data_IF_378849660070
#
_entry.id   IF_378849660070
#
_cell.length_a   1.000
_cell.length_b   1.000
_cell.length_c   1.000
_cell.angle_alpha   90.00
_cell.angle_beta   90.00
_cell.angle_gamma   90.00
#
_symmetry.space_group_name_H-M   'P 1'
#
loop_
_entity.id
_entity.type
_entity.pdbx_description
1 polymer ?
#
# COMPACT_ATOMS: atom_id res chain seq x y z
N UNK A 1 10.54 11.30 -5.41
CA UNK A 1 11.04 12.74 -5.06
C UNK A 1 12.86 12.84 -4.89
N UNK A 2 12.84 12.60 -3.66
CA UNK A 2 14.75 12.04 -3.89
C UNK A 2 15.63 11.40 -4.24
N UNK A 3 14.89 10.33 -5.31
CA UNK A 3 15.81 9.42 -6.47
C UNK A 3 15.81 10.06 -7.50
N UNK A 4 14.91 10.91 -7.97
CA UNK A 4 15.08 11.56 -8.81
C UNK A 4 15.88 12.98 -8.66
N UNK A 5 16.09 13.60 -7.71
CA UNK A 5 17.07 14.88 -7.27
C UNK A 5 18.06 14.22 -7.15
N UNK A 6 18.66 13.01 -6.56
CA UNK A 6 20.12 11.80 -6.71
C UNK A 6 20.69 11.61 -7.83
N UNK A 7 19.30 11.21 -9.07
CA UNK A 7 19.63 10.90 -10.03
C UNK A 7 20.13 12.28 -11.27
N UNK A 8 19.73 13.45 -11.18
CA UNK A 8 19.92 14.26 -11.45
C UNK A 8 21.47 14.99 -11.12
N UNK A 9 21.55 15.16 -9.84
CA UNK A 9 23.01 15.55 -8.97
C UNK A 9 24.12 14.24 -9.49
N UNK A 10 24.02 12.97 -9.39
CA UNK A 10 24.64 12.24 -10.14
C UNK A 10 25.27 12.36 -11.91
N UNK A 11 23.93 12.66 -12.60
CA UNK A 11 24.05 12.93 -13.97
C UNK A 11 24.93 14.14 -14.54
N UNK A 12 25.06 15.26 -13.86
CA UNK A 12 26.18 16.07 -13.83
C UNK A 12 27.92 16.29 -12.92
N UNK A 13 27.61 14.84 -12.09
CA UNK A 13 29.19 14.30 -11.78
C UNK A 13 30.12 13.82 -12.79
N UNK A 14 30.77 14.81 -13.39
CA UNK A 14 31.55 13.93 -14.33
C UNK A 14 33.40 13.12 -13.40
N UNK A 15 32.43 11.99 -12.88
CA UNK A 15 33.80 11.26 -12.11
C UNK A 15 34.31 9.81 -13.61
N UNK A 16 35.02 9.89 -13.35
CA UNK A 16 35.72 8.70 -14.34
C UNK A 16 35.23 6.51 -14.42
N UNK A 17 34.32 7.22 -13.48
CA UNK A 17 33.49 6.55 -13.05
C UNK A 17 32.11 5.88 -14.27
N UNK A 18 31.47 5.36 -14.18
CA UNK A 18 29.97 5.28 -14.68
C UNK A 18 28.43 5.60 -13.85
N UNK A 19 27.84 6.54 -13.61
CA UNK A 19 26.96 7.25 -13.76
C UNK A 19 25.89 6.22 -12.75
N UNK A 20 26.25 5.18 -13.15
CA UNK A 20 24.99 4.14 -12.48
C UNK A 20 25.52 3.63 -11.17
N UNK A 21 27.33 3.57 -11.20
CA UNK A 21 27.98 2.60 -10.05
C UNK A 21 27.74 4.17 -8.75
N UNK A 22 27.91 5.37 -9.47
CA UNK A 22 27.59 6.00 -8.17
C UNK A 22 26.36 6.62 -7.66
N UNK A 23 25.06 6.12 -7.74
CA UNK A 23 24.07 6.17 -7.50
C UNK A 23 23.91 5.19 -6.79
N UNK A 24 24.46 4.15 -6.96
CA UNK A 24 24.53 1.97 -6.32
C UNK A 24 25.22 3.08 -4.86
N UNK A 25 26.42 3.18 -4.77
CA UNK A 25 27.90 3.30 -3.87
C UNK A 25 27.12 4.55 -2.93
N UNK A 26 26.63 5.77 -3.38
CA UNK A 26 25.88 6.34 -2.64
C UNK A 26 24.57 6.10 -1.97
N UNK A 27 23.65 5.69 -2.12
CA UNK A 27 22.48 4.91 -1.79
C UNK A 27 23.04 3.35 -1.30
N UNK A 28 23.67 2.97 -1.49
CA UNK A 28 23.93 1.99 -0.74
C UNK A 28 25.15 2.12 0.80
N UNK A 29 26.00 3.15 0.57
CA UNK A 29 25.96 3.64 2.29
C UNK A 29 25.01 4.04 2.84
N UNK A 30 24.05 4.65 2.55
CA UNK A 30 23.35 5.30 3.40
C UNK A 30 22.17 4.13 4.22
N UNK A 31 22.07 3.72 2.97
CA UNK A 31 21.31 2.37 3.71
C UNK A 31 22.27 1.40 4.59
N UNK A 32 23.49 1.40 4.46
CA UNK A 32 24.30 0.43 5.41
C UNK A 32 24.46 1.06 6.77
N UNK A 33 24.52 2.74 6.51
CA UNK A 33 24.67 3.50 7.68
C UNK A 33 23.12 3.28 8.42
N UNK A 34 22.53 3.53 7.96
CA UNK A 34 20.84 2.99 8.65
C UNK A 34 20.99 1.95 9.28
N UNK A 35 21.16 0.97 8.36
CA UNK A 35 20.85 -0.31 8.89
C UNK A 35 21.85 -0.91 10.17
N UNK A 36 22.85 -0.32 10.10
CA UNK A 36 23.87 -0.36 11.78
C UNK A 36 23.07 0.61 12.62
N UNK A 37 22.75 1.95 12.32
CA UNK A 37 21.60 2.86 13.36
C UNK A 37 21.32 2.34 13.38
N UNK A 38 19.64 0.97 13.00
CA UNK A 38 18.64 0.13 13.08
C UNK A 38 19.13 -1.18 14.08
N UNK A 39 19.96 -1.52 13.97
CA UNK A 39 20.77 -2.87 14.68
C UNK A 39 20.73 -2.39 16.44
N UNK A 40 21.89 -0.91 16.50
CA UNK A 40 21.67 -0.49 17.36
C UNK A 40 20.74 0.17 18.46
N UNK A 41 19.76 0.71 17.77
CA UNK A 41 18.45 1.47 18.39
C UNK A 41 17.06 0.38 18.16
N UNK A 42 16.83 -0.35 17.37
CA UNK A 42 16.00 -1.67 18.02
C UNK A 42 15.97 -2.95 18.59
N UNK A 43 15.33 -2.75 19.79
CA UNK A 43 14.94 -3.72 20.82
C UNK A 43 14.37 -4.88 20.30
N UNK A 44 14.32 -6.05 19.91
CA UNK A 44 13.81 -7.06 19.56
C UNK A 44 12.06 -7.48 20.06
N UNK A 45 12.06 -6.39 21.01
CA UNK A 45 10.46 -6.66 21.79
C UNK A 45 10.44 -5.90 22.43
N UNK A 46 9.12 -4.94 22.70
CA UNK A 46 8.34 -4.00 23.88
C UNK A 46 8.99 -4.43 24.90
N UNK A 47 9.62 -5.37 25.87
CA UNK A 47 9.36 -6.00 26.62
C UNK A 47 11.15 -5.67 27.26
N UNK A 48 12.01 -5.65 26.24
CA UNK A 48 13.52 -5.51 25.94
C UNK A 48 13.71 -4.09 26.08
N UNK A 49 12.71 -3.32 25.84
CA UNK A 49 13.58 -1.68 25.48
C UNK A 49 14.24 -1.27 26.91
N UNK A 50 15.00 -1.10 26.12
CA UNK A 50 15.99 0.22 27.31
C UNK A 50 15.90 1.01 27.60
N UNK A 51 14.76 1.97 26.51
CA UNK A 51 14.64 2.91 26.67
C UNK A 51 13.21 3.51 27.45
N UNK A 52 12.21 2.22 27.59
CA UNK A 52 11.08 2.53 28.52
C UNK A 52 11.57 2.07 29.74
N UNK A 53 10.54 3.26 30.81
CA UNK A 53 10.39 2.83 32.13
C UNK A 53 9.24 1.57 32.43
N UNK A 54 9.53 1.28 33.33
CA UNK A 54 8.78 -0.12 33.86
C UNK A 54 6.90 0.16 33.51
N UNK A 55 6.32 1.37 34.25
CA UNK A 55 5.05 1.68 33.64
C UNK A 55 4.78 2.43 31.94
N UNK A 56 5.64 3.00 31.21
CA UNK A 56 5.35 2.85 29.76
C UNK A 56 5.54 1.66 29.10
N UNK A 57 6.56 0.32 29.18
CA UNK A 57 6.56 -0.33 29.08
C UNK A 57 4.94 -1.47 29.26
N UNK A 58 4.61 -1.18 30.61
CA UNK A 58 2.95 -1.83 30.62
C UNK A 58 2.20 -0.80 29.92
N UNK A 59 1.97 0.31 29.40
CA UNK A 59 0.99 0.81 28.89
C UNK A 59 1.43 0.45 27.30
N UNK A 60 2.56 0.32 26.54
CA UNK A 60 3.03 -0.09 25.65
C UNK A 60 2.29 -1.43 25.10
N UNK A 61 2.32 -2.55 26.31
CA UNK A 61 2.12 -3.61 25.83
C UNK A 61 0.39 -3.91 26.44
N UNK A 62 -0.10 -3.12 27.55
CA UNK A 62 -1.59 -2.86 27.08
C UNK A 62 -2.35 -2.13 25.80
N UNK A 63 -1.27 -1.61 25.00
CA UNK A 63 -1.85 -1.03 23.79
C UNK A 63 -1.64 -2.07 22.69
N UNK A 64 -0.75 -3.27 22.72
CA UNK A 64 -0.58 -4.05 21.78
C UNK A 64 -1.54 -5.59 22.20
N UNK A 65 -1.95 -5.00 23.22
CA UNK A 65 -2.70 -6.35 23.72
C UNK A 65 -4.44 -5.66 23.32
N UNK A 66 -4.66 -4.69 23.51
CA UNK A 66 -5.70 -3.66 23.41
C UNK A 66 -5.68 -4.26 21.62
N UNK A 67 -4.34 -4.26 20.82
CA UNK A 67 -5.20 -4.20 19.85
C UNK A 67 -5.22 -5.77 18.98
N UNK A 68 -5.58 -6.25 20.29
CA UNK A 68 -5.70 -8.01 20.01
C UNK A 68 -4.68 -8.38 19.18
N UNK A 69 -3.74 -8.11 18.95
CA UNK A 69 -2.69 -8.43 17.76
C UNK A 69 -2.00 -9.63 18.32
N UNK A 70 -2.02 -10.10 19.49
CA UNK A 70 -1.46 -11.13 20.05
C UNK A 70 -0.14 -10.85 20.30
N UNK A 71 0.43 -10.89 21.37
CA UNK A 71 1.78 -11.27 22.00
C UNK A 71 2.59 -11.91 21.12
N UNK A 72 3.74 -11.22 20.76
CA UNK A 72 4.71 -12.73 19.82
C UNK A 72 4.40 -13.94 19.88
N UNK A 73 3.45 -14.56 19.19
CA UNK A 73 3.67 -16.05 19.55
C UNK A 73 4.23 -16.80 18.64
N UNK A 74 5.40 -17.49 18.94
CA UNK A 74 6.31 -18.32 18.10
C UNK A 74 5.81 -19.24 17.57
N UNK A 75 4.50 -19.94 18.01
CA UNK A 75 3.68 -21.40 17.74
C UNK A 75 2.80 -21.00 16.78
N UNK A 76 3.26 -21.84 15.86
CA UNK A 76 2.11 -21.89 14.86
C UNK A 76 1.12 -22.74 14.92
N UNK A 77 -0.18 -22.55 14.86
CA UNK A 77 -1.35 -23.06 14.73
C UNK A 77 -2.00 -23.34 13.43
N UNK A 78 -1.90 -24.81 13.21
CA UNK A 78 -2.70 -25.14 11.56
C UNK A 78 -4.45 -24.74 11.75
N UNK A 79 -4.48 -24.96 12.65
CA UNK A 79 -6.78 -24.78 12.85
C UNK A 79 -6.66 -22.88 12.17
N UNK A 80 -5.45 -22.15 12.42
CA UNK A 80 -5.53 -21.16 12.19
C UNK A 80 -5.04 -20.69 10.40
N UNK A 81 -4.57 -21.44 9.92
CA UNK A 81 -3.67 -21.63 8.46
C UNK A 81 -5.68 -22.15 7.68
N UNK A 82 -5.99 -23.21 8.20
CA UNK A 82 -7.51 -23.73 7.81
C UNK A 82 -8.60 -22.46 7.96
N UNK A 83 -8.34 -21.89 8.31
CA UNK A 83 -9.53 -20.49 9.29
C UNK A 83 -8.86 -19.14 7.71
N UNK A 84 -7.67 -19.30 7.82
CA UNK A 84 -7.53 -18.51 6.64
C UNK A 84 -7.44 -18.57 5.39
N UNK A 85 -7.66 -19.76 4.74
CA UNK A 85 -7.81 -20.39 3.78
C UNK A 85 -9.40 -20.04 3.24
N UNK A 86 -10.29 -20.16 4.76
CA UNK A 86 -11.86 -20.43 4.12
C UNK A 86 -12.04 -18.73 4.18
N UNK A 87 -11.20 -17.53 4.71
CA UNK A 87 -11.60 -16.59 4.49
C UNK A 87 -11.90 -15.82 3.64
N UNK A 88 -12.87 -15.31 3.21
CA UNK A 88 -13.65 -14.41 1.64
C UNK A 88 -12.64 -13.15 1.74
N UNK A 89 -11.99 -12.37 3.22
CA UNK A 89 -11.54 -11.74 3.14
C UNK A 89 -10.17 -11.53 2.92
N UNK A 90 -9.17 -13.04 2.85
CA UNK A 90 -7.90 -12.60 2.53
C UNK A 90 -8.03 -12.98 1.00
N UNK A 91 -8.92 -13.45 0.26
CA UNK A 91 -8.46 -13.43 -1.42
C UNK A 91 -8.84 -12.21 -1.83
N UNK A 92 -9.73 -11.75 -1.24
CA UNK A 92 -10.50 -9.88 -2.17
C UNK A 92 -9.33 -9.27 -1.84
N UNK A 93 -8.78 -9.23 -0.94
CA UNK A 93 -7.63 -8.35 -0.66
C UNK A 93 -5.97 -8.95 -1.07
N UNK A 94 -6.24 -10.01 -1.47
CA UNK A 94 -5.00 -11.02 -2.72
C UNK A 94 -5.29 -10.60 -3.96
N UNK A 95 -6.42 -10.21 -4.52
CA UNK A 95 -7.27 -9.81 -5.96
C UNK A 95 -6.45 -8.24 -6.08
N UNK A 96 -7.29 -7.90 -4.62
CA UNK A 96 -7.21 -6.31 -4.88
C UNK A 96 -5.28 -5.81 -4.54
N UNK A 97 -4.60 -6.61 -4.49
CA UNK A 97 -2.93 -6.62 -4.36
C UNK A 97 -2.31 -7.03 -5.23
N UNK A 98 -2.96 -7.58 -6.29
CA UNK A 98 -2.56 -7.86 -7.74
C UNK A 98 -3.01 -6.92 -9.17
N UNK A 99 -4.28 -6.41 -8.61
CA UNK A 99 -4.68 -5.47 -9.88
C UNK A 99 -4.47 -4.34 -9.22
N UNK A 100 -3.64 -3.91 -7.69
CA UNK A 100 -3.25 -2.89 -7.70
C UNK A 100 -1.66 -2.97 -8.04
N UNK A 101 -1.24 -3.54 -8.43
CA UNK A 101 0.10 -3.95 -8.48
C UNK A 101 0.47 -3.60 -10.16
N UNK A 102 0.29 -4.56 -10.90
CA UNK A 102 -0.04 -4.19 -12.22
C UNK A 102 0.19 -2.80 -12.61
N UNK A 103 -0.59 -1.80 -12.47
CA UNK A 103 -0.59 -0.47 -12.67
C UNK A 103 1.02 0.65 -12.18
N UNK A 104 0.45 0.01 -10.59
CA UNK A 104 1.98 0.67 -10.10
C UNK A 104 3.40 -0.06 -10.69
N UNK A 105 3.23 -1.16 -11.00
CA UNK A 105 4.54 -1.63 -11.86
C UNK A 105 5.05 -1.02 -13.41
N UNK A 106 3.78 -1.03 -13.87
CA UNK A 106 4.13 -0.54 -15.04
C UNK A 106 4.38 1.29 -15.17
N UNK A 107 4.15 1.61 -14.25
CA UNK A 107 4.41 3.25 -14.17
C UNK A 107 5.56 3.09 -14.18
N UNK A 108 5.89 2.43 -12.77
CA UNK A 108 6.97 2.86 -12.14
C UNK A 108 8.61 2.77 -12.80
N UNK A 109 8.31 1.56 -13.03
CA UNK A 109 9.58 0.36 -13.99
C UNK A 109 9.38 1.10 -15.88
N UNK A 110 8.93 1.47 -15.92
CA UNK A 110 8.69 2.34 -17.16
C UNK A 110 8.32 3.91 -17.51
N UNK A 111 8.80 4.75 -15.89
CA UNK A 111 8.20 5.80 -15.80
C UNK A 111 9.25 6.89 -16.79
N UNK A 112 10.77 6.80 -17.10
CA UNK A 112 11.23 7.75 -17.68
C UNK A 112 10.91 7.13 -18.77
N UNK A 113 10.62 6.14 -19.61
CA UNK A 113 10.07 5.58 -20.94
C UNK A 113 8.70 6.21 -21.19
N UNK A 114 7.79 6.33 -20.47
CA UNK A 114 6.71 7.58 -20.59
C UNK A 114 7.11 8.44 -20.69
N UNK A 115 8.11 9.42 -19.79
CA UNK A 115 7.98 10.65 -19.92
C UNK A 115 8.68 11.30 -20.91
N UNK A 116 9.19 10.46 -21.69
CA UNK A 116 9.87 10.48 -22.72
C UNK A 116 9.34 10.21 -24.26
N UNK A 117 8.26 9.22 -23.88
CA UNK A 117 7.63 9.18 -24.64
C UNK A 117 6.44 10.22 -25.43
N UNK A 118 5.91 11.30 -23.87
CA UNK A 118 6.04 12.30 -24.24
C UNK A 118 6.43 13.47 -24.81
N UNK A 119 7.63 12.69 -25.70
CA UNK A 119 8.47 14.07 -26.14
C UNK A 119 8.83 15.05 -25.18
N UNK A 120 9.46 14.49 -23.90
CA UNK A 120 10.50 15.16 -22.92
C UNK A 120 12.14 14.66 -23.20
N UNK A 121 13.35 15.43 -23.00
CA UNK A 121 14.61 14.84 -23.26
C UNK A 121 14.43 13.79 -21.84
N UNK A 122 15.26 12.94 -22.01
CA UNK A 122 15.99 11.97 -20.78
C UNK A 122 15.59 12.61 -19.79
N UNK A 123 16.93 13.82 -19.67
CA UNK A 123 17.54 14.33 -18.36
C UNK A 123 16.16 15.36 -17.86
N UNK A 124 15.19 15.78 -18.29
CA UNK A 124 14.05 16.66 -18.30
C UNK A 124 13.02 15.06 -17.39
N UNK A 125 12.77 14.20 -18.13
CA UNK A 125 12.39 13.27 -17.53
C UNK A 125 12.20 12.79 -16.06
N UNK A 126 13.43 12.65 -15.57
CA UNK A 126 14.03 12.74 -13.96
C UNK A 126 13.41 13.81 -13.27
N UNK A 127 13.47 15.13 -13.96
CA UNK A 127 12.94 15.77 -12.92
C UNK A 127 11.22 16.11 -12.93
N UNK A 128 10.65 15.58 -14.33
CA UNK A 128 9.14 15.75 -14.17
C UNK A 128 8.77 14.63 -12.92
N UNK A 129 9.40 13.63 -12.31
CA UNK A 129 9.00 12.24 -11.62
C UNK A 129 9.10 13.35 -10.44
N UNK A 130 9.85 14.43 -9.47
CA UNK A 130 9.72 15.08 -8.89
C UNK A 130 8.25 15.52 -8.08
N UNK A 131 7.54 16.10 -8.62
CA UNK A 131 6.33 16.08 -8.57
C UNK A 131 5.54 15.41 -8.48
N UNK A 132 4.93 14.20 -8.67
CA UNK A 132 4.99 12.75 -9.23
C UNK A 132 4.81 12.17 -7.92
N UNK A 133 6.42 12.43 -7.43
CA UNK A 133 6.91 11.79 -5.73
C UNK A 133 6.54 12.66 -4.59
N UNK A 134 6.49 13.88 -4.88
CA UNK A 134 5.88 15.18 -3.99
C UNK A 134 3.77 15.02 -3.48
N UNK A 135 2.75 14.48 -4.75
CA UNK A 135 1.88 14.35 -4.66
C UNK A 135 1.49 12.84 -4.23
N UNK A 136 2.46 11.59 -4.14
CA UNK A 136 2.41 10.60 -3.39
C UNK A 136 2.66 10.70 -1.80
N UNK A 137 3.83 11.66 -1.49
CA UNK A 137 4.33 11.56 -0.14
C UNK A 137 3.55 12.44 0.73
N UNK A 138 2.63 13.70 -0.17
CA UNK A 138 1.45 14.67 0.68
C UNK A 138 0.47 14.06 0.77
N UNK A 139 0.19 12.91 -0.33
CA UNK A 139 -0.98 12.27 -0.58
C UNK A 139 -1.09 11.63 1.27
N UNK A 140 0.55 10.85 0.98
CA UNK A 140 0.40 9.71 2.37
C UNK A 140 -0.06 10.26 3.58
N UNK A 141 0.53 11.51 3.78
CA UNK A 141 0.73 11.95 4.99
C UNK A 141 -0.62 12.21 5.38
N UNK A 142 -1.46 12.92 4.37
CA UNK A 142 -2.99 13.30 4.50
C UNK A 142 -3.70 12.76 4.43
N UNK A 143 -3.46 11.55 3.88
CA UNK A 143 -4.52 10.03 3.98
C UNK A 143 -4.40 9.55 4.77
N UNK A 144 -2.94 9.44 5.62
CA UNK A 144 -2.68 8.94 6.75
C UNK A 144 -3.16 9.27 8.34
N UNK A 145 -3.03 10.94 7.95
CA UNK A 145 -3.85 11.89 9.47
C UNK A 145 -5.26 11.86 9.20
N UNK A 146 -6.26 11.90 7.99
CA UNK A 146 -7.88 11.73 7.45
C UNK A 146 -8.13 10.24 8.24
N UNK A 147 -7.26 8.74 8.15
CA UNK A 147 -7.18 8.10 8.40
C UNK A 147 -7.47 7.63 10.36
N UNK A 148 -6.37 8.59 10.84
CA UNK A 148 -6.31 8.67 12.04
C UNK A 148 -7.16 9.09 12.75
N UNK A 149 -7.39 10.46 12.37
CA UNK A 149 -8.31 11.19 12.81
C UNK A 149 -9.40 10.84 13.05
N UNK A 150 -10.46 10.24 11.86
CA UNK A 150 -12.06 10.19 11.55
C UNK A 150 -11.52 8.69 11.35
N UNK A 151 -12.69 7.78 12.77
CA UNK A 151 -12.68 6.25 12.45
C UNK A 151 -13.73 5.63 11.68
N UNK A 152 -13.13 4.96 10.88
CA UNK A 152 -13.65 3.76 9.90
C UNK A 152 -13.56 4.52 8.25
N UNK A 153 -13.00 5.86 8.60
CA UNK A 153 -13.13 6.77 7.13
C UNK A 153 -11.88 5.99 6.39
N UNK A 154 -11.28 4.74 6.78
CA UNK A 154 -10.08 3.87 6.04
C UNK A 154 -10.63 3.59 4.48
N UNK A 155 -11.92 2.74 4.98
CA UNK A 155 -12.56 2.39 3.45
C UNK A 155 -12.88 3.79 2.60
N UNK A 156 -13.36 4.62 3.25
CA UNK A 156 -13.57 6.26 1.75
C UNK A 156 -12.63 6.81 1.78
N UNK A 157 -11.18 6.66 2.21
CA UNK A 157 -9.71 7.28 1.81
C UNK A 157 -9.40 6.55 1.09
N UNK A 158 -9.59 5.21 1.36
CA UNK A 158 -9.32 4.19 -0.45
C UNK A 158 -10.26 4.89 -1.19
N UNK A 159 -11.13 4.58 -1.35
CA UNK A 159 -12.23 4.36 -2.51
C UNK A 159 -11.71 5.61 -3.10
N UNK A 160 -12.15 7.20 -2.85
CA UNK A 160 -11.16 8.16 -3.15
C UNK A 160 -9.90 8.20 -3.80
N UNK A 161 -8.60 7.63 -3.46
CA UNK A 161 -7.66 7.68 -3.28
C UNK A 161 -7.68 6.69 -4.94
N UNK A 162 -8.46 5.48 -5.06
CA UNK A 162 -8.53 4.77 -6.56
C UNK A 162 -9.54 5.44 -7.28
N UNK A 163 -10.45 6.42 -7.25
CA UNK A 163 -11.35 7.66 -7.98
C UNK A 163 -10.33 7.99 -8.67
N UNK A 164 -9.59 8.95 -7.83
CA UNK A 164 -8.13 9.71 -8.01
C UNK A 164 -7.62 9.06 -9.36
N UNK A 165 -6.91 7.30 -9.10
CA UNK A 165 -6.25 7.21 -10.48
C UNK A 165 -7.16 6.55 -11.36
N UNK A 166 -8.26 6.97 -11.66
CA UNK A 166 -9.33 5.61 -12.57
C UNK A 166 -9.39 7.16 -13.42
N UNK A 167 -9.61 8.31 -12.75
CA UNK A 167 -9.70 9.70 -13.71
C UNK A 167 -7.95 10.02 -14.07
N UNK A 168 -7.11 9.70 -13.53
CA UNK A 168 -5.80 10.08 -14.37
C UNK A 168 -5.72 8.37 -15.07
N UNK A 169 -6.36 7.18 -14.99
CA UNK A 169 -5.94 6.26 -16.09
C UNK A 169 -6.90 6.91 -17.51
N UNK A 170 -7.79 7.39 -17.52
CA UNK A 170 -8.79 7.85 -18.19
C UNK A 170 -8.46 9.13 -19.00
N UNK A 171 -7.77 10.10 -18.70
CA UNK A 171 -6.98 11.04 -18.95
C UNK A 171 -5.69 10.62 -19.75
N UNK A 172 -4.93 9.55 -19.16
CA UNK A 172 -4.04 9.04 -20.38
C UNK A 172 -4.80 8.09 -21.46
N UNK A 173 -6.02 7.36 -21.40
CA UNK A 173 -6.34 6.74 -22.15
C UNK A 173 -6.74 8.03 -23.40
N UNK A 174 -7.62 9.13 -23.03
CA UNK A 174 -8.38 9.89 -23.63
C UNK A 174 -7.26 11.20 -24.37
N UNK A 175 -6.12 11.66 -23.78
CA UNK A 175 -5.74 12.58 -23.91
C UNK A 175 -4.59 12.46 -25.61
N UNK A 176 -4.89 12.54 -26.70
CA UNK A 176 -4.34 12.24 -27.40
C UNK A 176 -2.67 13.01 -28.31
N UNK A 177 -2.62 14.86 -27.98
CA UNK A 177 -1.58 15.34 -28.11
C UNK A 177 -1.42 16.96 -27.30
N UNK A 178 -1.68 15.95 -26.10
CA UNK A 178 -1.63 17.70 -24.85
C UNK A 178 -0.22 16.98 -23.81
N UNK A 179 1.04 17.22 -24.16
CA UNK A 179 2.13 16.96 -23.28
C UNK A 179 2.23 16.85 -21.65
N UNK A 180 1.68 18.32 -21.73
CA UNK A 180 1.17 18.61 -20.09
C UNK A 180 -0.09 18.01 -19.19
N UNK A 181 -1.46 17.47 -19.86
CA UNK A 181 -1.87 17.34 -19.50
C UNK A 181 -1.47 15.77 -19.32
N UNK A 182 -1.03 14.92 -19.81
CA UNK A 182 -0.43 13.52 -19.86
C UNK A 182 0.27 13.22 -18.70
N UNK A 183 1.24 15.00 -18.32
CA UNK A 183 1.53 14.57 -17.55
C UNK A 183 1.52 14.59 -16.11
N UNK A 184 0.26 15.63 -16.11
CA UNK A 184 -0.79 15.96 -14.43
C UNK A 184 -1.62 14.40 -14.25
N UNK A 185 -1.87 13.52 -15.56
CA UNK A 185 -2.66 12.05 -15.46
C UNK A 185 -1.73 11.15 -14.94
N UNK A 186 -0.03 11.37 -14.91
CA UNK A 186 0.71 10.69 -14.85
C UNK A 186 1.08 10.63 -13.04
N UNK A 187 0.57 12.12 -12.69
CA UNK A 187 1.08 12.80 -11.16
C UNK A 187 0.00 12.06 -10.73
N UNK A 188 -1.51 11.83 -11.34
CA UNK A 188 -2.56 11.57 -10.32
C UNK A 188 -2.42 10.03 -10.05
N UNK A 189 -2.17 9.05 -10.76
CA UNK A 189 -1.91 7.75 -10.80
C UNK A 189 -0.72 7.54 -9.56
N UNK A 190 -0.09 8.36 -9.45
CA UNK A 190 0.99 8.20 -7.99
C UNK A 190 0.25 8.03 -6.80
N UNK A 191 -0.89 8.67 -6.34
CA UNK A 191 -1.89 8.56 -5.37
C UNK A 191 -2.05 7.27 -4.87
N UNK A 192 -1.83 5.83 -6.38
CA UNK A 192 -2.30 4.62 -6.23
C UNK A 192 -1.76 4.06 -4.32
N UNK A 193 -0.39 4.65 -4.21
CA UNK A 193 0.27 3.86 -2.88
C UNK A 193 -0.48 4.62 -2.16
N UNK A 194 -1.37 5.53 -1.86
CA UNK A 194 -2.16 5.41 -0.37
C UNK A 194 -2.97 3.92 -0.26
N UNK A 195 -3.97 3.95 -1.83
CA UNK A 195 -4.70 2.28 -1.41
C UNK A 195 -4.29 1.66 -0.88
N UNK A 196 -2.57 1.51 -1.43
CA UNK A 196 -1.53 -0.40 -1.59
C UNK A 196 -1.62 -0.05 0.31
N UNK A 197 -1.07 1.12 0.90
CA UNK A 197 -0.85 1.48 2.42
C UNK A 197 -2.03 1.51 3.32
N UNK A 198 -3.22 1.32 2.92
CA UNK A 198 -4.01 1.33 3.45
C UNK A 198 -4.96 0.06 3.45
N UNK A 199 -4.25 -0.83 2.49
CA UNK A 199 -4.93 -2.06 2.49
C UNK A 199 -3.86 -2.91 3.37
N UNK A 200 -3.06 -2.46 3.46
CA UNK A 200 -1.67 -3.39 4.10
C UNK A 200 -2.54 -2.98 5.82
N UNK A 201 -2.39 -2.08 5.94
CA UNK A 201 -3.09 -1.60 7.29
C UNK A 201 -4.11 -2.02 7.72
N UNK A 202 -4.82 -2.50 7.00
CA UNK A 202 -6.69 -2.99 7.23
C UNK A 202 -5.99 -4.60 7.62
N UNK A 203 -5.20 -5.22 6.57
CA UNK A 203 -4.99 -6.84 7.56
C UNK A 203 -4.48 -6.51 8.71
N UNK A 204 -3.80 -5.44 9.26
CA UNK A 204 -3.55 -5.93 10.69
C UNK A 204 -4.35 -5.15 11.76
N UNK A 205 -5.56 -4.36 10.64
CA UNK A 205 -6.36 -4.60 11.60
C UNK A 205 -7.53 -5.27 11.78
N UNK A 206 -8.18 -5.85 10.99
CA UNK A 206 -9.32 -6.55 10.70
C UNK A 206 -8.87 -8.21 10.87
N UNK A 207 -7.75 -8.28 10.78
CA UNK A 207 -7.19 -10.28 11.04
C UNK A 207 -6.93 -10.12 12.05
N UNK A 208 -7.75 -10.96 13.34
CA UNK A 208 -7.47 -11.58 14.67
C UNK A 208 -6.51 -12.76 14.34
N UNK A 209 -5.89 -12.90 15.14
CA UNK A 209 -4.86 -14.24 15.47
C UNK A 209 -3.69 -13.94 14.42
N UNK A 210 -2.25 -14.18 15.20
CA UNK A 210 -0.75 -14.34 14.85
C UNK A 210 -0.54 -15.00 13.45
N UNK A 211 -1.38 -16.06 13.93
CA UNK A 211 -0.70 -16.80 12.72
C UNK A 211 -1.71 -16.80 11.48
N UNK A 212 -2.78 -16.37 11.28
CA UNK A 212 -3.54 -16.07 10.06
C UNK A 212 -3.35 -14.65 9.69
N UNK A 213 -2.96 -14.08 10.56
CA UNK A 213 -2.45 -12.63 10.04
C UNK A 213 -1.15 -12.46 9.05
N UNK A 214 -0.07 -13.48 9.79
CA UNK A 214 0.78 -13.98 9.10
C UNK A 214 0.89 -14.32 8.01
N UNK A 215 0.31 -15.39 7.63
CA UNK A 215 -0.27 -16.00 5.95
C UNK A 215 -1.00 -15.12 5.58
N UNK A 216 -2.06 -14.48 5.70
CA UNK A 216 -2.88 -13.71 5.05
C UNK A 216 -1.55 -12.17 4.12
N UNK A 217 -0.83 -12.17 4.99
CA UNK A 217 0.17 -10.78 4.41
C UNK A 217 0.77 -11.58 3.80
N UNK A 218 1.58 -12.89 3.76
CA UNK A 218 1.71 -13.70 2.87
C UNK A 218 1.47 -13.85 1.82
N UNK A 219 -0.12 -14.27 1.60
CA UNK A 219 -0.63 -14.42 0.55
C UNK A 219 -0.91 -13.12 -0.55
N UNK A 220 -1.02 -12.20 0.27
CA UNK A 220 -1.06 -10.68 -0.07
C UNK A 220 0.54 -10.19 -0.92
N UNK A 221 1.42 -10.37 -0.13
CA UNK A 221 2.52 -10.36 -0.46
C UNK A 221 2.96 -11.53 -2.24
N UNK A 222 2.29 -12.42 -1.86
CA UNK A 222 2.64 -13.46 -3.26
C UNK A 222 1.52 -12.07 -4.25
N UNK A 223 0.68 -12.23 -4.43
CA UNK A 223 -0.28 -11.35 -4.89
C UNK A 223 0.44 -9.75 -5.30
N UNK A 224 1.03 -9.19 -4.71
CA UNK A 224 2.03 -8.17 -5.08
C UNK A 224 3.20 -8.05 -5.84
N UNK A 225 3.72 -9.80 -6.23
CA UNK A 225 4.67 -10.25 -6.63
C UNK A 225 4.10 -10.49 -7.76
N UNK A 226 3.40 -10.92 -7.87
CA UNK A 226 2.18 -11.30 -9.13
C UNK A 226 2.35 -10.27 -9.98
N UNK A 227 1.78 -9.45 -9.50
CA UNK A 227 1.48 -7.93 -10.32
C UNK A 227 2.22 -6.97 -10.50
N UNK A 228 3.69 -7.26 -9.44
CA UNK A 228 4.87 -6.85 -10.12
C UNK A 228 5.41 -7.36 -11.51
N UNK A 229 5.10 -8.40 -11.60
CA UNK A 229 5.88 -9.42 -12.78
C UNK A 229 4.60 -8.97 -13.77
N UNK A 230 3.40 -8.71 -14.08
CA UNK A 230 2.50 -8.89 -15.01
C UNK A 230 2.48 -7.61 -15.63
N UNK A 231 2.92 -6.21 -14.44
CA UNK A 231 3.10 -4.70 -14.94
C UNK A 231 3.87 -4.54 -15.95
N UNK A 232 5.11 -4.71 -16.09
CA UNK A 232 5.79 -4.20 -17.41
C UNK A 232 5.65 -5.11 -18.65
N UNK A 233 4.80 -6.31 -18.35
CA UNK A 233 4.18 -6.67 -19.73
C UNK A 233 3.27 -6.43 -20.31
N UNK A 234 2.99 -5.24 -19.99
CA UNK A 234 1.48 -4.56 -20.50
C UNK A 234 1.87 -3.20 -21.64
N UNK A 235 3.52 -3.04 -21.24
CA UNK A 235 4.12 -1.76 -22.00
C UNK A 235 4.52 -2.55 -23.46
N UNK A 236 3.36 -3.36 -24.25
CA UNK A 236 4.03 -3.71 -25.75
C UNK A 236 5.21 -3.06 -26.47
N UNK A 237 5.82 -3.37 -26.63
CA UNK A 237 6.87 -2.48 -27.71
C UNK A 237 6.24 -2.46 -28.99
N UNK A 238 5.74 -3.05 -29.26
CA UNK A 238 5.37 -2.54 -31.00
C UNK A 238 3.99 -0.97 -31.22
N UNK A 239 3.24 -0.95 -29.25
CA UNK A 239 2.76 0.19 -29.55
C UNK A 239 3.37 1.59 -29.36
N UNK A 240 4.64 1.15 -28.74
CA UNK A 240 5.23 3.10 -29.05
C UNK A 240 4.80 3.93 -30.02
N UNK A 241 4.71 5.20 -29.72
CA UNK A 241 4.98 5.77 -28.32
C UNK A 241 3.53 5.66 -27.36
N UNK A 242 2.64 5.55 -28.10
CA UNK A 242 0.87 5.73 -27.66
C UNK A 242 0.65 5.01 -26.45
N UNK A 243 1.08 3.63 -26.64
CA UNK A 243 0.81 2.60 -25.08
C UNK A 243 -0.55 2.38 -24.96
N UNK A 244 -1.48 2.72 -25.88
CA UNK A 244 -2.96 2.10 -25.99
C UNK A 244 -3.66 1.51 -24.76
N UNK A 245 -2.98 -0.12 -25.08
CA UNK A 245 -3.45 -1.27 -24.42
C UNK A 245 -2.60 -1.50 -22.88
N UNK A 246 -1.63 -0.23 -23.02
CA UNK A 246 -1.59 -0.59 -21.39
C UNK A 246 -2.23 1.03 -20.60
N UNK A 247 -2.61 1.26 -20.73
CA UNK A 247 -3.46 2.21 -20.42
C UNK A 247 -4.51 2.18 -20.10
N UNK A 248 -5.14 1.36 -21.03
CA UNK A 248 -6.18 0.27 -21.55
C UNK A 248 -6.32 -0.24 -20.16
N UNK A 249 -5.18 -1.61 -19.91
CA UNK A 249 -5.12 -2.28 -18.83
C UNK A 249 -4.98 -1.82 -17.80
N UNK A 250 -4.31 -0.29 -17.14
CA UNK A 250 -4.20 0.28 -15.89
C UNK A 250 -5.85 0.63 -15.21
N UNK A 251 -6.39 1.02 -16.86
CA UNK A 251 -7.65 1.59 -16.40
C UNK A 251 -8.60 0.43 -15.88
N UNK A 252 -9.09 -0.95 -16.30
CA UNK A 252 -9.83 -2.33 -16.05
C UNK A 252 -9.06 -2.30 -14.44
N UNK A 253 -7.91 -2.67 -14.28
CA UNK A 253 -7.13 -3.14 -13.43
C UNK A 253 -7.42 -1.79 -11.82
N UNK A 254 -7.41 -0.75 -11.95
CA UNK A 254 -7.60 0.33 -11.47
C UNK A 254 -9.73 0.15 -10.92
N UNK A 255 -10.12 -0.08 -11.92
CA UNK A 255 -11.87 -0.45 -11.79
C UNK A 255 -11.80 -1.45 -10.90
N UNK A 256 -10.94 -2.39 -11.27
CA UNK A 256 -11.48 -3.51 -10.72
C UNK A 256 -11.21 -3.79 -9.28
N UNK A 257 -9.94 -3.67 -8.76
CA UNK A 257 -10.03 -2.47 -7.62
C UNK A 257 -10.58 -1.97 -6.70
N UNK A 258 -11.08 -1.02 -7.70
CA UNK A 258 -12.41 -0.89 -6.79
C UNK A 258 -13.69 -0.83 -6.94
N UNK A 259 -14.03 -1.82 -7.39
CA UNK A 259 -15.06 -2.70 -7.44
C UNK A 259 -14.98 -3.36 -6.23
N UNK A 260 -13.73 -4.28 -6.14
CA UNK A 260 -12.93 -5.02 -5.39
C UNK A 260 -12.99 -4.39 -3.70
N UNK A 261 -12.48 -3.46 -3.76
CA UNK A 261 -12.45 -2.55 -2.39
C UNK A 261 -14.23 -2.53 -1.91
N UNK A 262 -15.20 -1.97 -2.44
CA UNK A 262 -16.23 -1.66 -2.71
C UNK A 262 -17.20 -2.65 -1.69
N UNK A 263 -16.85 -4.17 -2.89
CA UNK A 263 -17.27 -5.39 -1.89
C UNK A 263 -16.49 -5.76 -0.61
N UNK A 264 -15.39 -5.15 -0.70
CA UNK A 264 -14.84 -5.86 0.86
C UNK A 264 -15.38 -4.78 1.86
N UNK A 265 -15.97 -3.10 1.54
CA UNK A 265 -16.31 -2.45 2.17
C UNK A 265 -17.87 -2.98 3.02
N UNK A 266 -18.75 -3.09 1.78
CA UNK A 266 -19.86 -3.87 2.08
C UNK A 266 -19.70 -5.10 3.20
N UNK A 267 -18.60 -6.24 2.69
CA UNK A 267 -18.86 -7.42 3.48
C UNK A 267 -18.06 -7.09 4.59
N UNK A 268 -17.25 -6.05 5.21
CA UNK A 268 -16.77 -5.50 6.74
C UNK A 268 -18.30 -4.79 7.42
N UNK A 269 -18.92 -3.90 6.89
CA UNK A 269 -20.12 -3.30 7.16
C UNK A 269 -21.24 -4.46 7.37
N UNK A 270 -21.89 -5.21 6.92
CA UNK A 270 -22.60 -6.38 6.89
C UNK A 270 -22.10 -7.54 8.09
N UNK A 271 -20.84 -7.96 8.15
CA UNK A 271 -20.04 -8.19 9.23
C UNK A 271 -20.38 -7.87 10.47
N UNK A 272 -20.22 -6.64 10.40
CA UNK A 272 -19.99 -5.51 11.79
C UNK A 272 -21.16 -5.23 12.41
N UNK A 273 -23.04 -5.12 11.52
CA UNK A 273 -23.73 -5.27 11.51
C UNK A 273 -24.19 -6.66 12.56
N UNK A 274 -23.67 -7.91 11.65
CA UNK A 274 -24.01 -9.18 12.45
C UNK A 274 -24.09 -9.02 13.56
N UNK A 275 -22.77 -8.69 14.07
CA UNK A 275 -21.79 -9.07 14.90
C UNK A 275 -22.50 -7.72 15.97
N UNK A 276 -22.28 -7.00 15.56
CA UNK A 276 -23.47 -5.81 16.39
C UNK A 276 -24.67 -6.15 16.96
N UNK A 277 -25.89 -7.33 16.21
CA UNK A 277 -26.41 -7.96 16.13
C UNK A 277 -26.30 -8.77 17.50
N UNK A 278 -25.66 -9.70 17.15
CA UNK A 278 -25.04 -10.58 18.46
C UNK A 278 -24.52 -10.42 19.43
N UNK A 279 -23.81 -9.36 19.33
CA UNK A 279 -23.28 -8.50 20.95
C UNK A 279 -24.81 -7.86 21.42
N UNK A 280 -25.26 -7.18 20.82
CA UNK A 280 -27.04 -6.77 21.68
C UNK A 280 -27.40 -7.80 21.73
N UNK A 281 -27.56 -9.06 21.84
CA UNK A 281 -28.07 -10.10 22.09
C UNK A 281 -27.70 -10.96 22.93
N UNK A 282 -26.59 -10.72 23.18
CA UNK A 282 -25.70 -11.16 24.39
C UNK A 282 -25.42 -10.49 25.99
N UNK A 283 -25.67 -9.36 25.32
CA UNK A 283 -25.99 -7.97 26.77
C UNK A 283 -27.38 -7.86 27.08
N UNK A 284 -28.70 -8.15 26.08
CA UNK A 284 -29.85 -8.67 26.60
C UNK A 284 -29.87 -9.60 27.45
N UNK A 285 -29.30 -10.92 26.72
CA UNK A 285 -29.24 -12.09 27.44
C UNK A 285 -28.54 -11.95 28.68
N UNK A 286 -27.58 -11.47 28.97
CA UNK A 286 -27.31 -11.31 30.27
C UNK A 286 -27.71 -10.33 31.19
N UNK A 287 -28.42 -8.86 31.03
CA UNK A 287 -29.73 -8.27 31.24
C UNK A 287 -30.86 -8.85 31.43
N UNK A 288 -31.47 -9.90 30.83
CA UNK A 288 -32.72 -10.86 31.08
C UNK A 288 -32.32 -12.38 32.05
N UNK A 289 -31.00 -12.60 31.91
CA UNK A 289 -30.48 -13.33 33.22
C UNK A 289 -30.75 -12.78 34.53
N UNK A 290 -29.99 -11.40 34.84
CA UNK A 290 -30.41 -11.10 36.07
C UNK A 290 -31.61 -10.34 36.14
N UNK A 291 -32.72 -10.15 35.67
CA UNK A 291 -33.87 -9.92 35.52
C UNK A 291 -34.70 -11.08 35.71
N UNK A 292 -34.51 -11.94 35.34
CA UNK A 292 -35.13 -13.31 35.72
C UNK A 292 -34.55 -14.35 37.12
N UNK A 293 -33.54 -13.29 37.87
CA UNK A 293 -33.54 -14.13 39.13
C UNK A 293 -32.67 -15.73 39.04
N UNK A 294 -31.73 -16.05 37.98
CA UNK A 294 -31.19 -17.48 38.08
C UNK A 294 -29.96 -17.51 38.50
#
# INVERSE_FOLDING_TARGET
>A
MVSGLIGYAVGNINTGLAKWMCIFLIFGSIKMAWGFVSLVLLPDSPSTTYFLSPREKAVAVGRVAANRQGIKNHVFKPYQAVQMMKDPKTWILFLMAVTGQIPTAAITSLASINITSFGFGTLSSQYMLIPGGAVQFFGMLFGGWVATKWPNMRCVVMIVANSICIVGAGFLVGLSAEKKGRLVALWLCYTQALGFSMSLTMISSNIAGYTKKQLTAAVVFMGFCAGNVAGPQTFITSEAPGYHTAYLSMLIAYGLKLALAIILYVYMFVSNKHRDMERGLVILSEKEVIELGM
#
